data_IF_190569949930
#
_entry.id   IF_190569949930
#
_cell.length_a   1.000
_cell.length_b   1.000
_cell.length_c   1.000
_cell.angle_alpha   90.00
_cell.angle_beta   90.00
_cell.angle_gamma   90.00
#
_symmetry.space_group_name_H-M   'P 1'
#
loop_
_entity.id
_entity.type
_entity.pdbx_description
1 polymer ?
#
# COMPACT_ATOMS: atom_id res chain seq x y z
N UNK A 1 -56.90 -3.18 -22.55
CA UNK A 1 -55.47 -2.72 -22.64
C UNK A 1 -54.32 -3.51 -22.38
N UNK A 2 -53.13 -3.64 -23.02
CA UNK A 2 -52.00 -4.46 -22.59
C UNK A 2 -51.24 -3.34 -21.53
N UNK A 3 -50.72 -4.35 -21.03
CA UNK A 3 -50.05 -3.94 -19.96
C UNK A 3 -48.76 -2.94 -20.02
N UNK A 4 -48.47 -1.79 -20.36
CA UNK A 4 -47.57 -0.81 -20.99
C UNK A 4 -45.92 -0.71 -20.37
N UNK A 5 -46.32 -1.33 -18.74
CA UNK A 5 -45.44 -1.33 -17.82
C UNK A 5 -44.26 -2.26 -17.87
N UNK A 6 -44.80 -3.71 -19.03
CA UNK A 6 -44.00 -4.89 -18.76
C UNK A 6 -42.97 -5.07 -19.93
N UNK A 7 -42.92 -4.54 -20.82
CA UNK A 7 -42.18 -4.37 -22.19
C UNK A 7 -40.82 -4.02 -22.26
N UNK A 8 -40.50 -3.47 -21.31
CA UNK A 8 -39.21 -2.89 -21.14
C UNK A 8 -38.17 -2.99 -20.12
N UNK A 9 -38.77 -3.93 -19.40
CA UNK A 9 -38.61 -4.15 -17.99
C UNK A 9 -36.99 -5.29 -18.48
N UNK A 10 -37.20 -6.12 -19.35
CA UNK A 10 -35.70 -7.46 -20.14
C UNK A 10 -34.69 -6.34 -20.69
N UNK A 11 -35.11 -4.95 -21.54
CA UNK A 11 -34.45 -4.40 -22.24
C UNK A 11 -33.78 -3.40 -21.40
N UNK A 12 -34.28 -3.37 -20.03
CA UNK A 12 -33.68 -2.25 -19.16
C UNK A 12 -32.56 -3.22 -18.91
N UNK A 13 -32.69 -4.43 -18.24
CA UNK A 13 -32.01 -5.58 -17.52
C UNK A 13 -31.31 -5.78 -18.77
N UNK A 14 -30.99 -6.05 -19.80
CA UNK A 14 -29.71 -6.22 -20.67
C UNK A 14 -28.71 -5.18 -20.81
N UNK A 15 -29.52 -3.69 -21.13
CA UNK A 15 -28.53 -2.46 -21.06
C UNK A 15 -28.36 -2.66 -20.02
N UNK A 16 -28.14 -2.91 -18.76
CA UNK A 16 -27.53 -2.63 -17.37
C UNK A 16 -26.62 -3.56 -17.51
N UNK A 17 -26.45 -4.87 -17.84
CA UNK A 17 -25.48 -5.99 -17.79
C UNK A 17 -24.49 -5.95 -18.78
N UNK A 18 -24.79 -4.51 -20.24
CA UNK A 18 -23.78 -4.07 -21.25
C UNK A 18 -22.82 -3.55 -20.69
N UNK A 19 -23.70 -2.33 -19.88
CA UNK A 19 -22.85 -1.17 -19.28
C UNK A 19 -22.22 -1.80 -17.84
N UNK A 20 -22.58 -2.59 -16.89
CA UNK A 20 -21.79 -2.88 -15.99
C UNK A 20 -20.45 -3.80 -16.31
N UNK A 21 -20.47 -4.64 -17.49
CA UNK A 21 -19.57 -5.33 -18.37
C UNK A 21 -18.91 -4.62 -19.47
N UNK A 22 -19.01 -3.60 -19.36
CA UNK A 22 -18.13 -2.53 -20.34
C UNK A 22 -17.79 -1.79 -19.09
N UNK A 23 -18.05 -1.32 -18.32
CA UNK A 23 -17.60 -0.51 -16.75
C UNK A 23 -16.39 -1.50 -16.39
N UNK A 24 -16.73 -2.75 -15.90
CA UNK A 24 -16.07 -4.14 -15.31
C UNK A 24 -14.76 -4.35 -16.48
N UNK A 25 -14.88 -4.46 -17.91
CA UNK A 25 -14.07 -3.94 -19.09
C UNK A 25 -13.13 -2.98 -19.09
N UNK A 26 -13.31 -1.75 -18.90
CA UNK A 26 -12.67 -0.50 -18.86
C UNK A 26 -12.21 -0.15 -17.27
N UNK A 27 -12.70 -1.05 -16.20
CA UNK A 27 -11.68 -1.24 -14.72
C UNK A 27 -10.63 -2.02 -14.90
N UNK A 28 -11.50 -3.23 -15.80
CA UNK A 28 -9.85 -4.20 -15.66
C UNK A 28 -8.95 -3.87 -16.79
N UNK A 29 -9.03 -2.79 -17.57
CA UNK A 29 -7.81 -2.55 -18.81
C UNK A 29 -7.81 -0.83 -17.77
N UNK A 30 -7.92 -0.58 -16.88
CA UNK A 30 -7.68 1.15 -16.32
C UNK A 30 -6.42 0.11 -15.22
N UNK A 31 -6.50 -0.86 -14.71
CA UNK A 31 -5.84 -1.76 -13.48
C UNK A 31 -4.59 -1.87 -14.33
N UNK A 32 -4.43 -2.38 -15.39
CA UNK A 32 -3.23 -2.25 -16.08
C UNK A 32 -2.69 -0.78 -16.57
N UNK A 33 -3.48 0.08 -16.53
CA UNK A 33 -3.11 1.60 -17.19
C UNK A 33 -2.79 1.99 -15.80
N UNK A 34 -3.10 1.66 -14.22
CA UNK A 34 -2.70 2.23 -12.92
C UNK A 34 -1.24 1.90 -12.68
N UNK A 35 -0.79 0.96 -13.17
CA UNK A 35 0.72 1.01 -13.37
C UNK A 35 1.34 2.10 -14.65
N UNK A 36 0.80 2.58 -15.55
CA UNK A 36 1.40 3.15 -16.61
C UNK A 36 0.79 4.96 -16.23
N UNK A 37 -0.16 5.43 -15.27
CA UNK A 37 -0.50 6.87 -15.17
C UNK A 37 0.35 7.48 -14.04
N UNK A 38 1.26 6.60 -13.52
CA UNK A 38 2.61 6.97 -12.23
C UNK A 38 3.15 7.51 -12.81
N UNK A 39 3.85 7.31 -14.18
CA UNK A 39 4.70 7.60 -15.31
C UNK A 39 4.06 9.23 -16.52
N UNK A 40 2.54 9.00 -16.38
CA UNK A 40 1.81 9.54 -17.15
C UNK A 40 1.88 11.31 -16.47
N UNK A 41 1.78 11.57 -15.23
CA UNK A 41 2.10 12.94 -14.59
C UNK A 41 3.25 13.54 -15.26
N UNK A 42 4.16 12.34 -14.81
CA UNK A 42 5.65 12.44 -15.05
C UNK A 42 5.96 12.97 -17.39
N UNK A 43 5.27 12.47 -17.77
CA UNK A 43 5.51 12.82 -19.55
C UNK A 43 4.86 13.94 -19.54
N UNK A 44 3.93 15.01 -18.45
CA UNK A 44 3.38 15.93 -19.08
C UNK A 44 5.21 17.10 -18.85
N UNK A 45 5.87 17.03 -18.11
CA UNK A 45 7.30 17.21 -17.72
C UNK A 45 7.95 17.21 -18.68
N UNK A 46 7.63 16.53 -19.68
CA UNK A 46 8.99 16.04 -20.77
C UNK A 46 10.02 17.13 -21.25
N UNK A 47 9.55 18.61 -21.86
CA UNK A 47 10.10 19.48 -22.96
C UNK A 47 11.23 20.09 -21.97
N UNK A 48 11.38 19.97 -20.47
CA UNK A 48 12.19 21.33 -20.04
C UNK A 48 13.12 20.35 -19.14
N UNK A 49 13.11 19.39 -18.53
CA UNK A 49 13.74 19.10 -17.52
C UNK A 49 14.99 17.59 -17.88
N UNK A 50 16.08 17.94 -17.12
CA UNK A 50 17.56 16.74 -17.61
C UNK A 50 16.25 15.91 -17.24
N UNK A 51 17.22 14.50 -18.44
CA UNK A 51 17.26 12.42 -18.01
C UNK A 51 17.58 12.43 -16.43
N UNK A 52 17.80 13.35 -15.57
CA UNK A 52 18.31 12.61 -14.08
C UNK A 52 16.99 13.13 -13.67
N UNK A 53 16.68 14.55 -13.92
CA UNK A 53 15.38 15.03 -13.13
C UNK A 53 14.28 14.41 -13.61
N UNK A 54 14.28 14.04 -14.86
CA UNK A 54 12.69 13.22 -14.54
C UNK A 54 12.76 11.53 -14.47
N UNK A 55 14.08 10.89 -13.97
CA UNK A 55 14.48 9.60 -12.97
C UNK A 55 14.11 9.88 -11.84
N UNK A 56 14.25 11.33 -10.92
CA UNK A 56 14.04 11.33 -9.47
C UNK A 56 12.80 11.60 -9.34
N UNK A 57 12.22 12.88 -10.52
CA UNK A 57 10.72 12.75 -10.45
C UNK A 57 10.10 11.07 -10.35
N UNK A 58 10.03 10.25 -11.53
CA UNK A 58 9.56 9.04 -11.34
C UNK A 58 9.20 8.20 -10.03
N UNK A 59 10.93 8.33 -9.74
CA UNK A 59 11.36 7.30 -8.63
C UNK A 59 10.53 7.93 -7.22
N UNK A 60 10.52 9.53 -7.04
CA UNK A 60 10.20 9.81 -6.26
C UNK A 60 8.17 9.31 -5.67
N UNK A 61 7.56 9.52 -6.76
CA UNK A 61 6.21 9.50 -7.14
C UNK A 61 6.18 7.78 -6.90
N UNK A 62 6.82 7.05 -7.58
CA UNK A 62 6.71 5.60 -7.26
C UNK A 62 7.19 5.76 -5.86
N UNK A 63 7.99 5.58 -4.80
CA UNK A 63 8.09 5.40 -3.89
C UNK A 63 7.07 6.02 -3.03
N UNK A 64 6.61 7.31 -2.82
CA UNK A 64 5.40 7.81 -2.33
C UNK A 64 4.41 7.13 -2.78
N UNK A 65 3.79 6.46 -3.60
CA UNK A 65 2.70 6.07 -3.58
C UNK A 65 3.16 4.38 -3.23
N UNK A 66 4.02 3.86 -3.79
CA UNK A 66 4.62 2.61 -2.58
C UNK A 66 4.28 2.49 -0.92
N UNK A 67 4.62 3.23 -0.57
CA UNK A 67 4.43 3.41 0.82
C UNK A 67 3.10 3.82 0.70
N UNK A 68 1.91 4.80 0.54
CA UNK A 68 0.67 5.29 0.50
C UNK A 68 0.01 3.74 0.71
N UNK A 69 0.24 2.84 -0.63
CA UNK A 69 -0.52 1.78 -0.71
C UNK A 69 -0.08 0.60 0.24
N UNK A 70 1.66 0.56 1.22
CA UNK A 70 1.46 -0.68 1.81
C UNK A 70 0.67 0.25 3.31
N UNK A 71 0.95 0.80 3.46
CA UNK A 71 0.18 1.90 4.40
C UNK A 71 -1.25 1.41 4.75
N UNK A 72 -1.85 1.77 3.75
CA UNK A 72 -3.02 1.39 3.54
C UNK A 72 -3.43 -0.08 3.45
N UNK A 73 -2.52 -0.87 2.94
CA UNK A 73 -2.53 -2.36 3.13
C UNK A 73 -2.49 -2.78 4.91
N UNK A 74 -2.05 -2.64 5.27
CA UNK A 74 -0.95 -2.70 6.59
C UNK A 74 -2.42 -2.02 8.22
N UNK A 75 -2.52 -0.69 7.76
CA UNK A 75 -4.02 -0.41 8.32
C UNK A 75 -5.13 -1.33 8.17
N UNK A 76 -5.83 -1.36 6.95
CA UNK A 76 -7.15 -2.02 6.60
C UNK A 76 -6.93 -3.50 7.23
N UNK A 77 -6.07 -3.97 7.18
CA UNK A 77 -5.62 -5.36 7.61
C UNK A 77 -4.97 -6.18 8.96
N UNK A 78 -5.40 -4.39 9.90
CA UNK A 78 -4.61 -4.46 11.72
C UNK A 78 -3.55 -4.33 11.60
N UNK A 79 -2.53 -4.29 11.00
CA UNK A 79 -1.19 -4.35 11.20
C UNK A 79 -0.41 -5.44 10.89
N UNK A 80 -0.75 -6.02 9.36
CA UNK A 80 -0.27 -7.04 8.61
C UNK A 80 -0.43 -6.43 7.05
N UNK A 81 0.35 -7.37 6.28
CA UNK A 81 0.48 -7.12 4.89
C UNK A 81 -0.36 -8.06 4.58
N UNK A 82 -1.45 -8.93 4.68
CA UNK A 82 -2.12 -9.91 3.80
C UNK A 82 -3.18 -10.19 4.74
N UNK A 83 -3.84 -11.09 4.14
CA UNK A 83 -4.68 -12.06 4.82
C UNK A 83 -4.31 -13.02 5.87
N UNK A 84 -3.71 -12.71 6.25
CA UNK A 84 -3.19 -13.55 7.45
C UNK A 84 -3.98 -13.48 9.12
N UNK A 85 -5.04 -12.94 8.94
CA UNK A 85 -6.40 -13.07 9.72
C UNK A 85 -7.35 -13.49 9.36
N UNK A 86 -8.28 -14.12 10.31
CA UNK A 86 -9.90 -14.39 10.24
C UNK A 86 -10.65 -12.97 9.84
N UNK A 87 -11.40 -13.21 8.71
CA UNK A 87 -11.97 -12.26 8.33
C UNK A 87 -13.48 -12.30 9.09
N UNK A 88 -13.96 -11.77 9.66
CA UNK A 88 -16.02 -11.63 10.10
C UNK A 88 -16.39 -11.54 9.28
N UNK A 89 -17.52 -12.20 8.85
CA UNK A 89 -18.51 -12.04 7.84
C UNK A 89 -19.83 -11.28 7.93
N UNK A 90 -20.07 -10.48 9.08
CA UNK A 90 -20.96 -9.60 9.47
C UNK A 90 -20.90 -8.42 8.37
N UNK A 91 -21.21 -8.21 7.43
CA UNK A 91 -21.48 -6.62 6.58
C UNK A 91 -20.56 -5.52 6.48
N UNK A 92 -19.38 -5.99 7.95
CA UNK A 92 -18.27 -4.92 7.51
C UNK A 92 -16.90 -5.36 8.48
N UNK A 93 -15.77 -6.09 7.33
CA UNK A 93 -14.69 -6.74 7.38
C UNK A 93 -13.82 -5.99 8.71
N UNK A 94 -14.23 -6.74 10.37
CA UNK A 94 -13.36 -6.50 11.20
C UNK A 94 -12.46 -7.42 11.19
N UNK A 95 -11.10 -7.61 11.79
CA UNK A 95 -9.92 -8.07 12.16
C UNK A 95 -10.10 -8.78 13.42
N UNK A 96 -10.32 -10.29 12.93
CA UNK A 96 -10.05 -10.80 14.24
C UNK A 96 -8.51 -11.11 15.06
N UNK A 97 -7.94 -9.86 15.11
CA UNK A 97 -6.93 -10.09 15.99
C UNK A 97 -6.55 -11.41 16.99
N UNK A 98 -7.21 -11.88 17.41
CA UNK A 98 -6.61 -13.13 18.54
C UNK A 98 -6.04 -14.06 17.18
N UNK A 99 -6.37 -14.86 16.24
CA UNK A 99 -6.49 -15.30 15.33
C UNK A 99 -5.19 -15.05 14.34
N UNK A 100 -4.41 -13.96 14.22
CA UNK A 100 -3.39 -13.42 13.07
C UNK A 100 -2.11 -14.24 14.10
N UNK A 101 -1.24 -13.93 13.27
CA UNK A 101 -0.01 -15.09 13.73
C UNK A 101 0.78 -13.70 13.87
N UNK A 102 2.46 -13.52 14.71
CA UNK A 102 3.23 -12.40 15.16
C UNK A 102 3.14 -11.23 14.88
N UNK A 103 2.28 -10.24 15.79
CA UNK A 103 2.35 -9.30 14.94
C UNK A 103 3.99 -8.21 14.73
N UNK A 104 4.05 -7.77 13.27
CA UNK A 104 5.61 -7.39 12.94
C UNK A 104 5.26 -6.20 12.08
N UNK A 105 4.30 -4.92 12.43
CA UNK A 105 4.09 -4.31 10.92
C UNK A 105 5.29 -3.60 10.31
N UNK A 106 6.21 -3.57 10.84
CA UNK A 106 8.05 -2.83 10.26
C UNK A 106 8.47 -3.95 9.34
N UNK A 107 8.19 -5.17 9.38
CA UNK A 107 8.80 -6.54 9.23
C UNK A 107 8.00 -6.63 7.17
N UNK A 108 6.49 -6.37 7.88
CA UNK A 108 5.79 -6.53 6.88
C UNK A 108 5.80 -5.58 5.67
N UNK A 109 5.76 -4.71 6.49
CA UNK A 109 6.47 -3.25 5.42
C UNK A 109 7.33 -3.19 4.46
N UNK A 110 8.69 -3.69 5.38
CA UNK A 110 9.71 -3.93 4.59
C UNK A 110 9.85 -4.62 3.86
N UNK A 111 9.35 -6.18 3.83
CA UNK A 111 8.75 -7.07 2.75
C UNK A 111 8.47 -6.55 1.63
N UNK A 112 7.40 -6.16 2.04
CA UNK A 112 6.54 -5.64 0.53
C UNK A 112 6.62 -4.65 -0.22
N UNK A 113 7.18 -3.40 0.86
CA UNK A 113 8.00 -2.44 0.10
C UNK A 113 9.55 -2.54 -0.50
N UNK A 114 10.05 -3.65 -0.22
CA UNK A 114 11.25 -3.97 -1.23
C UNK A 114 10.63 -4.95 -2.44
N UNK A 115 10.07 -5.33 -1.91
CA UNK A 115 9.17 -6.19 -3.13
C UNK A 115 8.63 -5.54 -4.36
N UNK A 116 7.90 -4.29 -3.93
CA UNK A 116 6.78 -3.72 -4.36
C UNK A 116 7.94 -2.62 -5.47
N UNK A 117 8.95 -2.26 -4.66
CA UNK A 117 10.38 -1.08 -5.40
C UNK A 117 10.68 -1.53 -6.71
N UNK A 118 10.79 -3.13 -6.11
CA UNK A 118 11.70 -3.45 -7.41
C UNK A 118 10.90 -3.59 -8.42
N UNK A 119 9.58 -3.88 -8.37
CA UNK A 119 8.59 -4.00 -9.59
C UNK A 119 8.50 -2.33 -10.20
N UNK A 120 8.62 -1.86 -9.42
CA UNK A 120 8.36 -0.47 -10.10
C UNK A 120 9.32 0.28 -10.87
N UNK A 121 10.55 0.15 -10.15
CA UNK A 121 12.23 -0.43 -11.09
C UNK A 121 12.33 -0.87 -12.29
N UNK A 122 11.82 -2.08 -12.38
CA UNK A 122 11.82 -3.13 -13.43
C UNK A 122 10.87 -2.00 -14.80
N UNK A 123 9.57 -1.53 -14.25
CA UNK A 123 7.96 -1.26 -15.07
C UNK A 123 8.92 0.41 -15.47
N UNK A 124 9.97 0.90 -14.97
CA UNK A 124 10.91 2.54 -15.29
C UNK A 124 11.44 2.08 -16.57
N UNK A 125 12.44 0.58 -16.40
CA UNK A 125 13.21 0.99 -17.48
C UNK A 125 12.33 0.34 -18.95
N UNK A 126 11.19 -0.60 -18.74
CA UNK A 126 10.54 -0.69 -20.12
C UNK A 126 9.72 0.78 -20.56
N UNK A 127 9.76 1.56 -19.54
CA UNK A 127 9.38 2.86 -19.88
C UNK A 127 10.09 3.54 -20.40
N UNK A 128 11.10 3.43 -20.04
CA UNK A 128 12.67 4.88 -20.74
C UNK A 128 13.15 3.74 -22.21
N UNK A 129 13.02 2.53 -22.16
CA UNK A 129 13.00 2.21 -23.68
C UNK A 129 12.06 2.71 -24.43
N UNK A 130 10.93 2.86 -24.12
CA UNK A 130 9.68 3.27 -25.11
C UNK A 130 9.74 4.41 -25.08
N UNK A 131 9.70 5.48 -24.53
CA UNK A 131 9.27 6.79 -24.35
C UNK A 131 10.23 7.30 -24.94
N UNK A 132 11.39 7.06 -23.85
CA UNK A 132 12.79 8.37 -23.67
C UNK A 132 13.91 7.62 -25.03
N UNK A 133 14.28 6.96 -24.86
CA UNK A 133 15.67 6.47 -25.68
C UNK A 133 14.87 5.85 -27.00
N UNK A 134 13.41 5.52 -27.16
CA UNK A 134 13.01 4.55 -28.44
C UNK A 134 13.59 3.71 -28.66
N UNK A 135 14.20 3.11 -28.06
CA UNK A 135 15.27 1.66 -28.15
C UNK A 135 15.49 0.93 -27.25
N UNK A 136 16.14 -0.59 -27.11
CA UNK A 136 16.58 -1.10 -25.75
C UNK A 136 17.50 -0.59 -24.79
N UNK A 137 17.29 -0.29 -23.60
CA UNK A 137 18.58 -0.10 -22.69
C UNK A 137 20.05 -1.19 -22.33
N UNK A 138 21.22 -0.81 -22.97
CA UNK A 138 22.39 -0.76 -22.60
C UNK A 138 21.99 -1.64 -20.82
N UNK A 139 23.02 -2.90 -20.79
CA UNK A 139 22.96 -2.45 -18.99
C UNK A 139 23.35 -1.60 -18.19
N UNK A 140 24.54 -0.95 -18.59
CA UNK A 140 24.45 0.08 -17.96
C UNK A 140 23.59 1.50 -17.94
N UNK A 141 22.75 1.30 -18.81
CA UNK A 141 21.44 2.73 -19.25
C UNK A 141 20.45 1.96 -17.88
N UNK A 142 20.56 0.82 -17.30
CA UNK A 142 19.44 0.19 -16.69
C UNK A 142 19.17 0.64 -15.50
N UNK A 143 18.18 1.40 -14.31
CA UNK A 143 18.53 1.48 -13.22
C UNK A 143 17.85 0.46 -12.52
N UNK A 144 19.05 0.11 -11.80
CA UNK A 144 19.37 -1.19 -10.39
C UNK A 144 19.65 -0.75 -9.23
N UNK A 145 18.64 -1.62 -8.08
CA UNK A 145 18.32 -0.94 -6.92
C UNK A 145 20.18 -1.72 -6.30
N UNK A 146 20.73 -0.53 -5.84
CA UNK A 146 22.36 -1.07 -5.14
C UNK A 146 21.56 -1.59 -3.74
N UNK A 147 21.25 -0.88 -2.99
CA UNK A 147 20.66 -0.95 -1.80
C UNK A 147 19.54 -0.37 -1.34
N UNK A 148 18.71 -0.98 -0.21
CA UNK A 148 17.68 -0.16 0.35
C UNK A 148 17.91 -0.21 1.67
N UNK A 149 18.18 0.87 2.37
CA UNK A 149 18.17 0.94 3.64
C UNK A 149 16.72 1.40 4.66
N UNK A 150 16.90 1.78 5.51
CA UNK A 150 15.63 2.43 6.24
C UNK A 150 15.07 3.62 5.91
N UNK A 151 16.14 4.57 4.89
CA UNK A 151 15.80 5.94 4.94
C UNK A 151 16.20 6.07 3.64
N UNK A 152 16.56 4.91 2.69
CA UNK A 152 16.95 5.70 1.33
C UNK A 152 17.05 4.53 0.45
N UNK A 153 16.93 4.73 -0.80
CA UNK A 153 17.64 3.21 -1.82
C UNK A 153 17.92 4.55 -2.89
N UNK A 154 19.72 3.24 -2.46
CA UNK A 154 20.26 3.46 -3.25
C UNK A 154 20.69 2.73 -4.83
N UNK A 155 20.83 3.68 -5.89
CA UNK A 155 20.86 2.68 -7.05
C UNK A 155 22.16 3.01 -7.82
N UNK A 156 22.61 1.75 -8.85
CA UNK A 156 23.51 1.66 -9.37
C UNK A 156 23.61 2.75 -10.45
N UNK A 157 24.97 3.45 -10.76
CA UNK A 157 25.21 4.60 -11.79
C UNK A 157 25.14 4.49 -12.79
N UNK A 158 24.43 5.14 -13.38
CA UNK A 158 23.69 5.37 -14.87
C UNK A 158 24.82 6.12 -15.71
N UNK A 159 24.55 5.67 -17.44
CA UNK A 159 25.55 6.78 -17.87
C UNK A 159 24.39 7.18 -19.06
N UNK A 160 24.14 8.50 -18.32
CA UNK A 160 23.01 9.49 -19.22
C UNK A 160 23.55 10.53 -20.38
N UNK A 161 23.42 10.83 -21.49
CA UNK A 161 23.57 11.29 -22.42
C UNK A 161 22.65 13.08 -22.41
N UNK A 162 23.56 13.70 -22.71
CA UNK A 162 22.94 15.18 -22.98
C UNK A 162 23.19 15.65 -23.88
N UNK A 163 22.23 15.95 -25.02
CA UNK A 163 22.71 16.39 -26.05
C UNK A 163 22.01 17.60 -26.43
N UNK A 164 22.56 18.96 -25.91
CA UNK A 164 23.22 20.40 -26.07
C UNK A 164 23.79 20.36 -27.46
N UNK A 165 22.78 21.17 -28.22
CA UNK A 165 23.80 21.61 -29.81
C UNK A 165 25.07 20.87 -30.41
N UNK A 166 24.13 19.59 -31.00
CA UNK A 166 25.48 18.85 -31.88
C UNK A 166 26.55 17.99 -31.22
N UNK A 167 26.24 17.80 -30.10
CA UNK A 167 27.48 17.61 -29.48
C UNK A 167 26.52 16.48 -28.18
N UNK A 168 26.90 15.26 -28.10
CA UNK A 168 26.95 14.43 -26.92
C UNK A 168 27.56 14.09 -26.38
N UNK A 169 27.28 14.71 -24.93
CA UNK A 169 28.21 14.42 -23.90
C UNK A 169 27.61 13.04 -23.11
N UNK A 170 28.43 12.17 -22.49
CA UNK A 170 27.85 11.10 -21.89
C UNK A 170 28.88 11.97 -20.45
N UNK A 171 27.71 11.52 -19.05
CA UNK A 171 28.27 11.53 -17.77
C UNK A 171 27.60 10.30 -17.12
N UNK A 172 28.12 10.45 -15.92
CA UNK A 172 27.69 9.08 -15.25
C UNK A 172 26.49 9.51 -13.88
N UNK A 173 25.26 9.42 -13.49
CA UNK A 173 24.50 10.05 -12.19
C UNK A 173 24.43 8.76 -11.60
N UNK A 174 24.64 8.85 -10.51
CA UNK A 174 24.02 8.52 -8.95
C UNK A 174 22.73 8.60 -8.38
N UNK A 175 21.70 7.88 -8.46
CA UNK A 175 20.19 8.18 -8.53
C UNK A 175 20.44 7.56 -6.77
N UNK A 176 19.95 8.55 -5.85
CA UNK A 176 19.69 8.29 -4.53
C UNK A 176 18.21 8.97 -4.31
N UNK A 177 17.45 8.38 -4.09
CA UNK A 177 16.06 8.88 -3.25
C UNK A 177 15.75 8.84 -1.68
N UNK A 178 15.82 9.38 -0.74
CA UNK A 178 15.70 9.42 0.03
C UNK A 178 13.91 9.18 0.79
N UNK A 179 13.55 8.31 1.77
CA UNK A 179 12.06 8.02 1.69
C UNK A 179 12.02 7.93 3.77
N UNK A 180 10.26 7.99 3.99
CA UNK A 180 10.13 8.01 5.11
C UNK A 180 9.26 6.77 5.88
N UNK A 181 9.73 5.98 6.74
CA UNK A 181 9.07 4.87 6.87
C UNK A 181 7.79 5.31 7.94
N UNK A 182 6.57 4.36 7.60
CA UNK A 182 5.19 4.92 8.12
C UNK A 182 5.66 4.65 9.85
N UNK A 183 4.67 4.96 10.80
CA UNK A 183 5.17 5.22 12.25
C UNK A 183 4.12 3.68 12.78
N UNK A 184 4.54 2.64 13.00
CA UNK A 184 3.49 1.72 12.99
C UNK A 184 3.46 1.96 15.20
N UNK A 185 4.07 2.55 16.04
CA UNK A 185 3.74 2.65 17.16
C UNK A 185 2.33 2.07 17.32
N UNK A 186 1.01 2.76 16.92
CA UNK A 186 -0.30 2.68 17.28
C UNK A 186 -0.37 1.23 17.17
N UNK A 187 0.07 -0.02 17.04
CA UNK A 187 0.11 -1.44 16.70
C UNK A 187 0.30 -1.89 18.07
N UNK A 188 1.61 -1.56 18.48
CA UNK A 188 1.95 -1.75 19.84
C UNK A 188 1.17 -1.29 20.81
N UNK A 189 1.02 0.11 20.64
CA UNK A 189 0.00 0.59 22.07
C UNK A 189 -0.81 -0.30 21.84
N UNK A 190 -1.83 -0.23 21.01
CA UNK A 190 -3.23 -1.03 21.03
C UNK A 190 -2.92 -2.24 21.41
N UNK A 191 -1.93 -3.25 21.09
CA UNK A 191 -1.44 -4.92 21.42
C UNK A 191 -1.41 -4.54 23.31
N UNK A 192 -0.67 -3.84 23.54
CA UNK A 192 -0.29 -3.61 24.99
C UNK A 192 -1.71 -3.33 25.83
N UNK A 193 -2.82 -2.05 25.05
CA UNK A 193 -3.86 -2.18 25.88
C UNK A 193 -4.79 -3.46 26.04
N UNK A 194 -4.82 -3.97 24.72
CA UNK A 194 -5.85 -5.30 25.24
C UNK A 194 -5.16 -6.07 25.66
N UNK A 195 -4.02 -6.97 25.88
CA UNK A 195 -3.21 -8.08 25.99
C UNK A 195 -3.11 -7.99 27.73
N UNK A 196 -3.24 -6.10 28.18
CA UNK A 196 -2.88 -5.88 29.80
C UNK A 196 -3.93 -5.36 30.08
N UNK A 197 -4.86 -4.81 29.81
CA UNK A 197 -6.29 -3.92 30.39
C UNK A 197 -7.97 -4.68 29.88
N UNK A 198 -7.24 -5.69 28.77
CA UNK A 198 -8.77 -6.06 28.05
C UNK A 198 -9.07 -7.27 28.31
N UNK A 199 -7.67 -8.11 28.21
CA UNK A 199 -8.01 -9.85 27.84
C UNK A 199 -8.18 -10.35 29.30
N UNK A 200 -9.14 -10.92 29.55
CA UNK A 200 -9.54 -11.94 31.24
C UNK A 200 -9.63 -10.25 32.38
N UNK A 201 -10.24 -9.62 32.01
CA UNK A 201 -10.26 -8.11 32.69
C UNK A 201 -11.44 -7.70 32.86
N UNK A 202 -11.70 -6.54 33.45
CA UNK A 202 -13.18 -6.27 33.79
C UNK A 202 -13.06 -5.44 32.97
N UNK A 203 -14.49 -5.19 31.74
CA UNK A 203 -14.98 -4.33 30.79
C UNK A 203 -14.82 -3.04 31.14
N UNK A 204 -14.59 -2.41 32.74
CA UNK A 204 -14.55 -0.94 32.90
C UNK A 204 -13.17 -0.51 33.19
N UNK A 205 -12.31 -1.62 33.08
CA UNK A 205 -10.83 -1.25 33.30
C UNK A 205 -10.20 -0.76 31.42
N UNK A 206 -10.70 -1.77 30.86
CA UNK A 206 -10.44 -2.26 29.20
C UNK A 206 -10.74 -0.63 28.45
N UNK A 207 -12.19 -0.50 29.04
CA UNK A 207 -12.97 1.01 28.75
C UNK A 207 -12.09 2.19 28.81
N UNK A 208 -11.79 2.08 30.22
CA UNK A 208 -10.88 2.91 30.48
C UNK A 208 -9.59 3.45 30.04
N UNK A 209 -9.21 2.61 29.52
CA UNK A 209 -7.52 2.34 29.38
C UNK A 209 -7.70 2.98 27.30
N UNK A 210 -8.57 2.70 26.84
CA UNK A 210 -9.05 2.97 25.13
C UNK A 210 -9.60 4.11 25.24
N UNK A 211 -10.33 4.86 26.35
CA UNK A 211 -10.48 6.11 26.16
C UNK A 211 -9.65 6.91 26.89
N UNK A 212 -8.52 6.58 27.46
CA UNK A 212 -7.08 7.30 28.12
C UNK A 212 -6.26 7.68 26.95
N UNK A 213 -6.19 6.63 25.98
CA UNK A 213 -5.11 6.77 24.90
C UNK A 213 -5.93 6.89 23.76
N UNK A 214 -6.53 6.73 23.29
CA UNK A 214 -7.74 6.71 22.38
C UNK A 214 -8.86 7.56 22.36
N UNK A 215 -9.18 9.18 22.91
CA UNK A 215 -10.44 9.37 23.49
C UNK A 215 -11.65 9.62 22.43
N UNK A 216 -10.94 9.37 20.53
CA UNK A 216 -12.05 9.73 19.74
C UNK A 216 -12.50 8.44 18.81
N UNK A 217 -11.86 7.38 19.49
CA UNK A 217 -12.17 5.75 18.83
C UNK A 217 -13.50 5.69 19.05
N UNK A 218 -14.59 4.70 18.13
CA UNK A 218 -15.91 4.01 18.41
C UNK A 218 -15.18 2.90 18.64
N UNK A 219 -16.14 1.81 19.69
CA UNK A 219 -15.91 0.94 20.08
C UNK A 219 -17.26 0.20 20.55
N UNK A 220 -17.25 -0.96 20.87
CA UNK A 220 -18.53 -1.39 21.64
C UNK A 220 -18.09 -3.07 21.96
N UNK A 221 -18.71 -3.67 22.86
CA UNK A 221 -18.72 -5.14 23.46
C UNK A 221 -20.72 -5.81 23.32
N UNK A 222 -19.53 -6.82 22.53
CA UNK A 222 -20.80 -7.79 22.20
C UNK A 222 -20.36 -9.49 22.85
N UNK A 223 -20.87 -9.59 23.93
CA UNK A 223 -21.14 -11.15 24.74
C UNK A 223 -19.11 -10.99 25.19
N UNK A 224 -18.23 -11.48 24.72
CA UNK A 224 -16.42 -11.53 25.18
C UNK A 224 -16.00 -11.13 24.23
N UNK A 225 -16.64 -10.12 22.84
CA UNK A 225 -16.04 -9.96 21.74
C UNK A 225 -16.16 -8.60 22.31
N UNK A 226 -15.18 -7.59 21.55
CA UNK A 226 -14.38 -5.82 21.57
C UNK A 226 -14.48 -5.82 20.06
N UNK A 227 -15.39 -5.01 19.75
CA UNK A 227 -15.18 -4.25 18.43
C UNK A 227 -14.58 -2.65 18.39
N UNK A 228 -13.38 -2.19 17.81
CA UNK A 228 -12.86 -1.37 18.14
C UNK A 228 -12.65 -0.67 16.71
N UNK A 229 -12.65 0.41 16.35
CA UNK A 229 -12.67 1.23 15.16
C UNK A 229 -11.66 2.20 15.27
N UNK A 230 -10.68 2.90 14.69
CA UNK A 230 -10.01 3.92 14.87
C UNK A 230 -9.23 4.47 13.21
N UNK A 231 -9.94 5.53 12.82
CA UNK A 231 -9.70 5.39 11.28
C UNK A 231 -10.22 4.56 10.42
N UNK A 232 -9.37 3.75 9.75
CA UNK A 232 -9.64 2.79 8.98
C UNK A 232 -9.13 1.36 9.28
N UNK A 233 -8.90 1.39 10.58
CA UNK A 233 -8.27 0.41 11.36
C UNK A 233 -10.10 -0.25 12.22
N UNK A 234 -9.92 -1.50 12.29
CA UNK A 234 -11.67 -1.77 12.65
C UNK A 234 -10.77 -3.56 12.94
N UNK A 235 -10.99 -3.42 14.25
CA UNK A 235 -10.57 -4.89 15.34
C UNK A 235 -11.45 -5.90 16.00
N UNK A 236 -11.71 -6.76 15.58
CA UNK A 236 -12.38 -7.28 16.67
C UNK A 236 -11.20 -8.58 17.53
N UNK A 237 -11.55 -8.47 19.02
CA UNK A 237 -11.27 -9.02 19.89
C UNK A 237 -11.42 -9.64 20.60
N UNK A 238 -11.74 -11.51 21.03
CA UNK A 238 -11.98 -11.97 21.83
C UNK A 238 -11.20 -12.15 23.38
N UNK A 239 -11.80 -11.32 24.27
CA UNK A 239 -11.38 -10.89 25.37
C UNK A 239 -11.36 -12.53 26.04
N UNK A 240 -11.62 -13.50 25.83
CA UNK A 240 -11.15 -14.54 26.39
C UNK A 240 -10.22 -15.28 25.96
N UNK A 241 -9.70 -15.16 24.55
CA UNK A 241 -8.44 -15.39 23.99
C UNK A 241 -7.29 -14.55 24.26
N UNK A 242 -5.77 -15.63 24.76
CA UNK A 242 -4.52 -14.42 24.35
C UNK A 242 -4.62 -14.04 22.82
N UNK A 243 -3.99 -12.71 23.01
CA UNK A 243 -3.83 -12.16 22.09
C UNK A 243 -2.36 -13.05 21.68
N UNK A 244 -2.00 -13.09 20.35
CA UNK A 244 -0.60 -13.74 20.01
C UNK A 244 0.85 -13.24 19.80
N UNK A 245 1.68 -13.25 20.09
CA UNK A 245 3.29 -13.18 20.49
C UNK A 245 3.21 -11.72 19.31
N UNK A 246 3.25 -10.73 20.27
CA UNK A 246 4.04 -9.40 19.60
C UNK A 246 6.06 -9.35 19.37
N UNK A 247 5.87 -9.41 18.33
CA UNK A 247 7.58 -8.95 17.76
C UNK A 247 8.45 -8.43 18.56
N UNK A 248 9.14 -9.20 19.68
CA UNK A 248 10.62 -8.53 20.16
C UNK A 248 11.59 -8.22 19.79
N UNK A 249 12.10 -7.38 19.17
CA UNK A 249 13.39 -7.26 18.19
C UNK A 249 14.70 -7.12 19.39
N UNK A 250 14.21 -7.17 20.86
CA UNK A 250 15.24 -7.62 21.77
C UNK A 250 15.68 -8.76 22.13
N UNK A 251 14.81 -9.84 21.52
CA UNK A 251 15.24 -11.54 21.94
C UNK A 251 15.48 -12.18 20.82
N UNK A 252 16.15 -11.87 19.61
CA UNK A 252 16.81 -12.24 18.52
C UNK A 252 18.13 -11.97 18.23
N UNK A 253 18.85 -11.39 19.06
CA UNK A 253 20.60 -11.61 19.44
C UNK A 253 21.09 -12.56 20.13
#
# INVERSE_FOLDING_TARGET
MLNKKGMFTPLIIILTLIFLTSLAFIISQNKERLEVNIGESSSNIEKTYTDELKINLFLNEAIKQTIEDIEEQIETNGGYAAQKCSIDNLEETYIIWNTCQELNPEKEFKEEFDKKIKLYTASFNIFLEKYYFNRKLLESEKLKIKEITEEKIIFDSIILNNSLTNLTIFYTYFPEISYKTPDFNIYYDLYLIFSENCINQPQTKCEAKIKEKYPKTTYFFKNNLLYFELNNLRLEIDLKKELQKKYNPLLNE
#
